data_IF_697620048100
#
_entry.id   IF_697620048100
#
_cell.length_a   1.000
_cell.length_b   1.000
_cell.length_c   1.000
_cell.angle_alpha   90.00
_cell.angle_beta   90.00
_cell.angle_gamma   90.00
#
_symmetry.space_group_name_H-M   'P 1'
#
loop_
_entity.id
_entity.type
_entity.pdbx_description
1 polymer ?
#
# COMPACT_ATOMS: atom_id res chain seq x y z
N UNK A 1 -8.73 18.53 -1.73
CA UNK A 1 -8.99 17.35 -0.88
C UNK A 1 -9.72 16.07 -1.88
N UNK A 2 -9.40 14.90 -1.96
CA UNK A 2 -9.98 13.47 -2.58
C UNK A 2 -11.28 13.16 -1.51
N UNK A 3 -12.15 13.03 -2.20
CA UNK A 3 -13.62 12.25 -1.41
C UNK A 3 -14.95 12.77 -1.28
N UNK A 4 -15.01 13.37 -2.97
CA UNK A 4 -16.34 13.83 -3.40
C UNK A 4 -16.57 13.06 -4.19
N UNK A 5 -17.59 13.19 -4.80
CA UNK A 5 -18.17 11.94 -6.06
C UNK A 5 -17.30 12.53 -7.40
N UNK A 6 -17.15 13.24 -7.45
CA UNK A 6 -16.43 13.69 -9.00
C UNK A 6 -14.69 13.39 -8.86
N UNK A 7 -14.27 13.60 -6.90
CA UNK A 7 -13.18 12.84 -6.81
C UNK A 7 -13.09 11.98 -6.00
N UNK A 8 -12.96 10.70 -5.99
CA UNK A 8 -13.36 9.95 -5.30
C UNK A 8 -11.88 9.75 -4.05
N UNK A 9 -12.31 8.87 -3.31
CA UNK A 9 -10.92 8.44 -2.52
C UNK A 9 -10.70 7.28 -2.93
N UNK A 10 -9.70 6.54 -2.90
CA UNK A 10 -9.13 5.16 -2.85
C UNK A 10 -7.92 5.05 -3.73
N UNK A 11 -6.99 6.14 -4.02
CA UNK A 11 -5.67 6.12 -4.89
C UNK A 11 -4.82 6.40 -3.68
N UNK A 12 -3.83 5.42 -3.33
CA UNK A 12 -2.91 5.33 -2.39
C UNK A 12 -1.30 4.80 -3.35
N UNK A 13 -0.38 5.41 -3.44
CA UNK A 13 0.89 4.75 -3.94
C UNK A 13 1.97 4.33 -2.52
N UNK A 14 2.32 3.21 -2.79
CA UNK A 14 3.12 2.07 -1.54
C UNK A 14 4.65 2.28 -2.30
N UNK A 15 5.29 2.52 -1.47
CA UNK A 15 6.92 2.00 -1.72
C UNK A 15 7.70 0.86 -0.46
N UNK A 16 7.98 0.36 -1.07
CA UNK A 16 9.31 -0.41 -0.15
C UNK A 16 10.59 -0.74 -1.18
N UNK A 17 11.12 -0.12 0.31
CA UNK A 17 12.82 -0.28 -0.07
C UNK A 17 13.89 -0.88 1.25
N UNK A 18 14.42 -2.13 0.36
CA UNK A 18 15.39 -2.72 1.33
C UNK A 18 16.80 -2.95 1.18
N UNK A 19 17.52 -3.77 1.51
CA UNK A 19 19.21 -3.74 1.64
C UNK A 19 19.66 -3.97 -0.11
N UNK A 20 20.57 -3.65 -0.77
CA UNK A 20 21.34 -3.86 -1.92
C UNK A 20 20.53 -3.22 -3.05
N UNK A 21 19.90 -1.53 -2.38
CA UNK A 21 19.39 -1.16 -3.23
C UNK A 21 17.95 -1.78 -4.11
N UNK A 22 17.22 -2.40 -2.99
CA UNK A 22 15.93 -3.15 -3.52
C UNK A 22 14.55 -1.81 -3.17
N UNK A 23 14.00 -1.28 -4.16
CA UNK A 23 13.29 -0.29 -4.41
C UNK A 23 12.16 -0.72 -5.23
N UNK A 24 10.71 -1.05 -4.95
CA UNK A 24 9.81 -1.07 -5.32
C UNK A 24 8.53 -0.20 -5.25
N UNK A 25 7.46 0.00 -6.13
CA UNK A 25 6.63 0.90 -5.89
C UNK A 25 5.06 0.79 -6.34
N UNK A 26 4.19 0.81 -6.67
CA UNK A 26 3.40 0.70 -6.81
C UNK A 26 1.81 1.39 -6.34
N UNK A 27 1.18 1.68 -7.91
CA UNK A 27 -0.14 2.24 -6.85
C UNK A 27 -1.44 1.53 -7.18
N UNK A 28 -2.40 1.44 -6.04
CA UNK A 28 -3.54 1.13 -5.97
C UNK A 28 -4.76 2.16 -5.48
N UNK A 29 -5.79 1.65 -6.16
CA UNK A 29 -7.26 1.52 -5.90
C UNK A 29 -7.90 0.95 -4.93
N UNK A 30 -8.45 1.46 -3.68
CA UNK A 30 -9.34 0.98 -2.99
C UNK A 30 -10.72 1.14 -3.00
N UNK A 31 -11.38 0.36 -2.82
CA UNK A 31 -13.00 1.09 -2.94
C UNK A 31 -13.79 1.02 -1.17
N UNK A 32 -14.61 2.14 -1.21
CA UNK A 32 -15.00 2.56 0.11
C UNK A 32 -14.52 4.06 0.29
N UNK A 33 -15.13 4.47 1.88
CA UNK A 33 -14.72 5.41 2.66
C UNK A 33 -13.50 5.72 2.72
N UNK A 34 -13.09 6.60 3.55
CA UNK A 34 -11.92 7.03 4.27
C UNK A 34 -11.09 6.15 4.93
N UNK A 35 -12.39 5.29 5.70
CA UNK A 35 -11.73 4.43 6.91
C UNK A 35 -11.89 3.29 6.31
N UNK A 36 -12.36 3.21 5.13
CA UNK A 36 -12.37 1.41 4.55
C UNK A 36 -11.05 1.40 3.66
N UNK A 37 -10.47 2.73 3.26
CA UNK A 37 -9.18 2.80 2.10
C UNK A 37 -8.16 2.74 3.74
N UNK A 38 -8.09 3.14 4.44
CA UNK A 38 -7.13 3.39 5.31
C UNK A 38 -6.89 2.20 5.81
N UNK A 39 -8.00 1.36 6.24
CA UNK A 39 -7.51 0.12 6.97
C UNK A 39 -7.07 -0.84 5.78
N UNK A 40 -7.69 -1.00 4.67
CA UNK A 40 -7.05 -1.69 3.26
C UNK A 40 -5.64 -1.30 2.93
N UNK A 41 -5.21 0.00 3.29
CA UNK A 41 -3.98 0.28 3.05
C UNK A 41 -2.72 -0.53 3.73
N UNK A 42 -3.20 -0.28 5.36
CA UNK A 42 -2.61 -0.81 6.27
C UNK A 42 -1.94 -2.47 6.64
N UNK A 43 -3.12 -2.87 5.61
CA UNK A 43 -3.05 -4.33 5.65
C UNK A 43 -2.22 -4.74 3.93
N UNK A 44 -2.38 -3.85 3.05
CA UNK A 44 -1.65 -4.41 1.80
C UNK A 44 0.05 -3.65 1.97
N UNK A 45 -0.11 -2.57 2.97
CA UNK A 45 1.07 -2.03 2.98
C UNK A 45 2.17 -3.25 3.81
N UNK A 46 1.89 -3.99 4.85
CA UNK A 46 2.37 -4.70 5.61
C UNK A 46 2.43 -6.33 4.69
N UNK A 47 1.38 -6.92 3.90
CA UNK A 47 1.25 -8.27 3.71
C UNK A 47 2.63 -8.09 2.48
N UNK A 48 2.29 -6.56 1.39
CA UNK A 48 3.52 -6.17 0.80
C UNK A 48 4.75 -6.43 1.51
N UNK A 49 5.18 -5.84 2.52
CA UNK A 49 6.37 -6.36 3.27
C UNK A 49 7.24 -7.34 3.82
N UNK A 50 6.02 -7.97 3.73
CA UNK A 50 6.38 -9.72 4.54
C UNK A 50 6.80 -10.34 3.17
N UNK A 51 5.80 -10.26 1.91
CA UNK A 51 5.91 -10.84 0.54
C UNK A 51 7.85 -10.63 0.16
N UNK A 52 8.54 -9.12 0.68
CA UNK A 52 9.62 -8.99 0.49
C UNK A 52 10.78 -8.87 1.10
N UNK A 53 10.30 -9.89 2.80
CA UNK A 53 11.16 -10.00 3.59
C UNK A 53 12.21 -11.41 3.34
N UNK A 54 13.07 -11.47 3.23
CA UNK A 54 13.73 -12.98 2.87
C UNK A 54 13.41 -13.72 3.99
N UNK A 55 13.18 -15.21 3.62
CA UNK A 55 12.38 -15.80 4.81
C UNK A 55 13.28 -16.35 5.66
N UNK A 56 12.53 -16.28 6.56
CA UNK A 56 13.28 -16.11 8.22
C UNK A 56 14.21 -17.15 8.41
N UNK A 57 14.80 -17.92 7.84
CA UNK A 57 16.02 -19.01 7.68
C UNK A 57 17.26 -19.06 7.09
N UNK A 58 18.09 -18.04 7.51
CA UNK A 58 19.32 -18.61 6.43
C UNK A 58 20.41 -18.75 7.61
#
# INVERSE_FOLDING_TARGET
AGGTPEKPVGTVCFAWAGPDGFAEAETCHFPGDREAVRRASVEHALRGLLSRLPPMLA
#
